data_IF_661048902319
#
_entry.id   IF_661048902319
#
_cell.length_a   1.000
_cell.length_b   1.000
_cell.length_c   1.000
_cell.angle_alpha   90.00
_cell.angle_beta   90.00
_cell.angle_gamma   90.00
#
_symmetry.space_group_name_H-M   'P 1'
#
loop_
_entity.id
_entity.type
_entity.pdbx_description
1 polymer ?
#
# COMPACT_ATOMS: atom_id res chain seq x y z
N UNK A 1 -30.84 16.45 25.37
CA UNK A 1 -29.85 15.39 24.65
C UNK A 1 -29.27 16.14 23.34
N UNK A 2 -28.70 16.54 23.17
CA UNK A 2 -28.26 17.11 21.57
C UNK A 2 -28.02 16.07 20.42
N UNK A 3 -28.60 16.81 19.41
CA UNK A 3 -28.93 15.68 18.19
C UNK A 3 -27.91 15.92 17.80
N UNK A 4 -27.00 14.73 17.16
CA UNK A 4 -26.08 14.81 16.65
C UNK A 4 -26.74 14.64 14.90
N UNK A 5 -25.59 16.19 14.40
CA UNK A 5 -26.09 16.12 12.79
C UNK A 5 -25.52 16.26 12.23
N UNK A 6 -25.01 15.06 11.12
CA UNK A 6 -23.81 14.94 10.26
C UNK A 6 -23.67 15.78 9.90
N UNK A 7 -24.15 16.84 8.99
CA UNK A 7 -24.15 18.39 8.44
C UNK A 7 -23.19 19.41 9.62
N UNK A 8 -22.92 18.91 10.60
CA UNK A 8 -22.11 19.54 11.43
C UNK A 8 -20.60 18.76 11.77
N UNK A 9 -20.46 18.05 11.38
CA UNK A 9 -19.09 17.15 11.80
C UNK A 9 -18.00 16.95 10.44
N UNK A 10 -18.56 17.71 9.04
CA UNK A 10 -17.63 18.24 8.38
C UNK A 10 -17.47 19.30 8.33
N UNK A 11 -17.81 20.31 8.89
CA UNK A 11 -17.85 21.74 9.31
C UNK A 11 -16.34 22.00 10.30
N UNK A 12 -16.00 20.88 10.31
CA UNK A 12 -14.34 21.74 11.12
C UNK A 12 -13.62 22.59 10.35
N UNK A 13 -12.80 23.34 11.43
CA UNK A 13 -11.96 24.54 11.05
C UNK A 13 -11.44 24.28 9.37
N UNK A 14 -11.68 25.39 8.75
CA UNK A 14 -10.99 25.61 7.51
C UNK A 14 -9.66 26.46 7.84
N UNK A 15 -8.45 26.44 8.91
CA UNK A 15 -7.84 27.52 8.91
C UNK A 15 -6.54 26.81 9.17
N UNK A 16 -5.29 26.80 8.64
CA UNK A 16 -4.78 27.38 7.43
C UNK A 16 -3.21 27.19 7.48
N UNK A 17 -2.59 27.76 6.12
CA UNK A 17 -1.49 27.80 5.92
C UNK A 17 -0.60 26.46 5.10
N UNK A 18 -0.15 26.41 4.09
CA UNK A 18 0.37 27.44 3.16
C UNK A 18 1.71 27.39 2.44
N UNK A 19 2.17 27.73 1.15
CA UNK A 19 2.16 27.40 -0.20
C UNK A 19 3.60 25.85 -0.06
N UNK A 20 3.13 24.27 -0.58
CA UNK A 20 3.82 24.17 -1.09
C UNK A 20 3.67 24.44 -2.71
N UNK A 21 4.09 24.40 -3.72
CA UNK A 21 3.65 24.63 -5.45
C UNK A 21 2.72 23.27 -5.58
N UNK A 22 2.01 23.61 -6.47
CA UNK A 22 1.23 22.67 -6.92
C UNK A 22 2.40 21.68 -7.79
N UNK A 23 2.86 20.95 -7.67
CA UNK A 23 3.31 19.94 -8.57
C UNK A 23 2.30 19.29 -9.58
N UNK A 24 1.57 19.97 -10.18
CA UNK A 24 1.16 19.06 -10.69
C UNK A 24 1.26 17.76 -10.35
N UNK A 25 -0.27 16.82 -9.78
CA UNK A 25 0.08 15.47 -9.17
C UNK A 25 -0.66 15.16 -10.56
N UNK A 26 0.64 13.99 -10.70
CA UNK A 26 0.43 13.02 -12.01
C UNK A 26 -1.36 12.94 -11.66
N UNK A 27 -2.42 13.00 -12.69
CA UNK A 27 -3.84 12.35 -12.32
C UNK A 27 -4.08 11.19 -12.18
N UNK A 28 -3.30 10.20 -12.50
CA UNK A 28 -3.62 8.92 -11.76
C UNK A 28 -4.02 8.11 -13.07
N UNK A 29 -4.30 9.03 -14.36
CA UNK A 29 -4.98 8.21 -15.09
C UNK A 29 -3.95 7.28 -15.59
N UNK A 30 -4.09 6.20 -15.21
CA UNK A 30 -3.54 4.67 -15.68
C UNK A 30 -3.39 4.64 -17.05
N UNK A 31 -2.92 5.23 -18.03
CA UNK A 31 -2.81 4.90 -19.35
C UNK A 31 -1.38 5.94 -20.00
N UNK A 32 -0.57 5.45 -20.95
CA UNK A 32 0.62 5.81 -21.55
C UNK A 32 0.00 7.41 -22.06
N UNK A 33 0.45 8.58 -21.39
CA UNK A 33 0.63 9.65 -21.75
C UNK A 33 1.50 10.28 -23.09
N UNK A 34 1.08 10.43 -24.47
CA UNK A 34 1.35 10.21 -25.61
C UNK A 34 2.94 11.23 -25.51
N UNK A 35 3.65 10.74 -25.57
CA UNK A 35 5.08 10.89 -26.13
C UNK A 35 5.67 11.24 -24.39
N UNK A 36 5.40 10.70 -23.75
CA UNK A 36 6.27 10.76 -22.07
C UNK A 36 6.63 9.30 -21.96
N UNK A 37 8.02 9.34 -20.97
CA UNK A 37 8.35 8.29 -20.90
C UNK A 37 8.05 7.87 -18.98
N UNK A 38 7.46 7.38 -18.83
CA UNK A 38 7.02 6.85 -16.90
C UNK A 38 8.59 6.24 -16.41
N UNK A 39 9.33 6.80 -15.98
CA UNK A 39 10.05 6.20 -14.88
C UNK A 39 9.64 6.50 -13.13
N UNK A 40 8.34 7.09 -13.10
CA UNK A 40 8.14 7.73 -11.37
C UNK A 40 8.01 6.55 -10.26
N UNK A 41 7.13 5.48 -10.91
CA UNK A 41 6.36 4.84 -9.84
C UNK A 41 7.63 3.20 -9.93
N UNK A 42 8.56 3.03 -10.35
CA UNK A 42 9.11 1.70 -10.55
C UNK A 42 8.19 0.55 -11.32
N UNK A 43 6.70 1.18 -12.27
CA UNK A 43 5.84 0.26 -12.66
C UNK A 43 7.15 -0.18 -14.02
N UNK A 44 6.17 -1.75 -14.26
CA UNK A 44 7.27 -2.98 -15.10
C UNK A 44 6.30 -2.63 -16.27
N UNK A 45 7.65 -2.26 -17.67
CA UNK A 45 7.72 -1.56 -18.98
C UNK A 45 6.58 -2.83 -20.08
N UNK A 46 7.20 -4.29 -19.09
CA UNK A 46 6.48 -5.00 -20.34
C UNK A 46 5.09 -5.44 -19.59
N UNK A 47 4.28 -4.68 -19.14
CA UNK A 47 2.89 -5.59 -18.71
C UNK A 47 3.07 -6.56 -17.54
N UNK A 48 1.68 -7.07 -17.43
CA UNK A 48 1.19 -8.25 -17.13
C UNK A 48 1.52 -9.30 -17.92
N UNK A 49 1.98 -10.67 -17.72
CA UNK A 49 2.46 -12.02 -18.41
C UNK A 49 0.48 -12.34 -19.10
N UNK A 50 0.83 -12.12 -20.77
CA UNK A 50 -0.03 -12.78 -21.60
C UNK A 50 -1.12 -13.82 -20.89
N UNK A 51 -0.61 -14.90 -20.44
CA UNK A 51 -1.21 -16.00 -19.32
C UNK A 51 -2.28 -15.10 -18.14
N UNK A 52 -1.94 -14.39 -17.57
CA UNK A 52 -2.09 -14.25 -16.44
C UNK A 52 -3.61 -12.65 -16.97
N UNK A 53 -3.35 -12.11 -18.02
CA UNK A 53 -4.66 -11.25 -18.49
C UNK A 53 -5.48 -12.42 -19.25
N UNK A 54 -5.15 -13.31 -19.97
CA UNK A 54 -6.55 -14.26 -20.27
C UNK A 54 -7.26 -14.96 -18.89
N UNK A 55 -6.87 -15.21 -18.13
CA UNK A 55 -7.01 -15.54 -17.38
C UNK A 55 -7.85 -14.57 -16.20
N UNK A 56 -7.57 -13.70 -15.97
CA UNK A 56 -8.04 -12.48 -15.89
C UNK A 56 -9.15 -12.01 -16.29
N UNK A 57 -9.74 -12.16 -18.04
CA UNK A 57 -10.82 -11.86 -18.60
C UNK A 57 -11.73 -13.14 -18.24
N UNK A 58 -11.69 -14.58 -18.15
CA UNK A 58 -12.08 -15.38 -17.69
C UNK A 58 -13.10 -14.96 -16.56
N UNK A 59 -12.60 -14.82 -15.09
CA UNK A 59 -13.09 -14.12 -14.38
C UNK A 59 -13.44 -12.78 -14.03
N UNK A 60 -13.56 -12.22 -14.80
CA UNK A 60 -14.13 -10.40 -15.27
C UNK A 60 -15.88 -10.72 -14.77
N UNK A 61 -16.76 -11.58 -15.12
CA UNK A 61 -17.63 -12.03 -15.24
C UNK A 61 -18.60 -12.40 -13.80
N UNK A 62 -17.29 -12.85 -12.96
CA UNK A 62 -17.05 -13.49 -11.78
C UNK A 62 -17.05 -12.73 -10.36
N UNK A 63 -16.34 -10.97 -10.70
CA UNK A 63 -15.91 -10.20 -9.68
C UNK A 63 -17.03 -9.92 -8.69
N UNK A 64 -18.55 -10.14 -9.61
CA UNK A 64 -19.42 -10.09 -8.52
C UNK A 64 -19.43 -10.74 -6.79
N UNK A 65 -18.87 -11.95 -6.98
CA UNK A 65 -18.52 -12.41 -5.56
C UNK A 65 -17.41 -12.82 -4.91
N UNK A 66 -17.49 -13.35 -3.88
CA UNK A 66 -16.64 -12.99 -2.97
C UNK A 66 -15.52 -14.43 -3.28
N UNK A 67 -13.75 -13.78 -3.70
CA UNK A 67 -12.76 -14.97 -4.23
C UNK A 67 -12.38 -16.42 -3.71
N UNK A 68 -12.96 -16.74 -2.64
CA UNK A 68 -12.25 -17.47 -1.64
C UNK A 68 -11.87 -18.66 -2.11
N UNK A 69 -11.70 -19.17 -2.76
CA UNK A 69 -11.28 -20.61 -3.92
C UNK A 69 -10.09 -20.02 -4.50
N UNK A 70 -10.23 -18.90 -4.91
CA UNK A 70 -9.23 -18.17 -5.89
C UNK A 70 -8.00 -18.06 -4.53
N UNK A 71 -8.15 -17.35 -3.57
CA UNK A 71 -7.63 -17.06 -2.78
C UNK A 71 -6.70 -18.16 -2.32
N UNK A 72 -7.51 -19.37 -1.77
CA UNK A 72 -7.02 -20.50 -0.76
C UNK A 72 -6.12 -21.19 -2.43
N UNK A 73 -6.31 -21.35 -3.58
CA UNK A 73 -5.30 -21.39 -4.84
C UNK A 73 -3.91 -20.79 -4.66
N UNK A 74 -4.20 -19.35 -4.64
CA UNK A 74 -2.88 -18.61 -4.70
C UNK A 74 -2.31 -18.94 -3.43
N UNK A 75 -2.82 -18.96 -2.15
CA UNK A 75 -2.25 -19.07 -0.88
C UNK A 75 -1.06 -20.59 -1.06
N UNK A 76 -1.99 -21.63 -1.16
CA UNK A 76 -1.53 -23.10 -1.86
C UNK A 76 -0.25 -23.38 -2.62
N UNK A 77 -0.79 -22.73 -3.94
CA UNK A 77 0.66 -22.36 -4.77
C UNK A 77 2.24 -21.92 -4.23
N UNK A 78 1.92 -20.66 -3.60
CA UNK A 78 2.72 -19.94 -2.48
C UNK A 78 3.35 -20.79 -1.68
N UNK A 79 2.58 -21.33 -0.38
CA UNK A 79 3.17 -22.36 0.45
C UNK A 79 3.64 -23.05 -0.19
N UNK A 80 3.54 -24.02 -1.20
CA UNK A 80 4.22 -25.18 -1.96
C UNK A 80 5.62 -24.59 -2.79
N UNK A 81 5.55 -23.73 -3.38
CA UNK A 81 6.69 -22.66 -3.89
C UNK A 81 7.91 -22.70 -2.58
N UNK A 82 7.37 -21.83 -1.57
CA UNK A 82 8.25 -21.72 -0.76
C UNK A 82 8.78 -22.40 0.51
N UNK A 83 7.99 -23.36 0.92
CA UNK A 83 7.91 -24.97 1.75
C UNK A 83 8.11 -24.24 2.87
N UNK A 84 6.53 -23.40 3.27
CA UNK A 84 5.71 -22.76 4.58
C UNK A 84 4.77 -23.48 4.89
N UNK A 85 4.24 -23.09 6.11
CA UNK A 85 3.16 -23.97 6.46
C UNK A 85 2.44 -22.71 6.91
N UNK A 86 0.48 -22.82 6.63
CA UNK A 86 -0.13 -21.52 6.33
C UNK A 86 -0.07 -20.68 7.86
N UNK A 87 0.09 -21.20 8.40
CA UNK A 87 0.12 -20.14 9.28
C UNK A 87 1.33 -18.67 9.10
N UNK A 88 2.51 -18.95 8.24
CA UNK A 88 2.90 -18.38 8.30
C UNK A 88 2.79 -17.11 6.82
N UNK A 89 1.53 -17.39 6.02
CA UNK A 89 1.57 -16.89 4.90
C UNK A 89 -0.41 -16.06 5.34
N UNK A 90 -0.30 -14.72 4.89
CA UNK A 90 -1.35 -14.24 5.14
C UNK A 90 -1.35 -13.34 3.26
N UNK A 91 -2.30 -12.78 2.77
CA UNK A 91 -2.69 -12.28 1.90
C UNK A 91 -2.99 -10.89 1.48
N UNK A 92 -2.84 -10.51 0.89
CA UNK A 92 -2.72 -8.49 1.66
C UNK A 92 -2.79 -7.69 0.06
N UNK A 93 -3.93 -6.90 -0.53
CA UNK A 93 -4.07 -6.22 -1.31
C UNK A 93 -3.06 -5.20 -1.97
N UNK A 94 -1.43 -5.94 -1.99
CA UNK A 94 -0.11 -5.33 -2.26
C UNK A 94 0.56 -5.07 -0.74
N UNK A 95 1.86 -4.81 -1.13
CA UNK A 95 2.79 -5.25 0.71
C UNK A 95 2.30 -4.27 1.20
N UNK A 96 2.41 -2.88 0.66
CA UNK A 96 1.27 -1.44 1.89
C UNK A 96 0.75 -2.22 3.24
N UNK A 97 -0.27 -3.36 2.94
CA UNK A 97 -1.28 -3.67 3.67
C UNK A 97 -0.53 -4.44 4.57
N UNK A 98 0.10 -5.28 4.37
CA UNK A 98 0.74 -6.08 5.28
C UNK A 98 2.27 -5.26 6.12
N UNK A 99 2.06 -4.59 5.68
CA UNK A 99 3.10 -3.07 6.06
C UNK A 99 2.67 -2.96 7.50
N UNK A 100 1.07 -1.85 6.69
CA UNK A 100 0.74 -1.16 8.16
C UNK A 100 0.15 -2.56 9.02
N UNK A 101 -0.34 -3.79 8.41
CA UNK A 101 -0.82 -4.49 9.71
C UNK A 101 0.11 -4.82 10.42
N UNK A 102 1.66 -5.32 10.10
CA UNK A 102 2.68 -4.95 11.24
C UNK A 102 2.66 -4.13 12.32
N UNK A 103 2.32 -2.64 11.31
CA UNK A 103 2.50 -1.86 12.65
C UNK A 103 1.56 -2.09 13.60
N UNK A 104 0.57 -1.96 13.05
CA UNK A 104 -1.05 -1.93 13.97
C UNK A 104 -0.61 -2.96 15.00
N UNK A 105 -0.64 -3.99 14.39
CA UNK A 105 0.29 -5.44 15.35
C UNK A 105 1.13 -5.46 16.50
N UNK A 106 1.81 -4.60 16.05
CA UNK A 106 3.41 -4.87 16.42
C UNK A 106 3.52 -3.18 17.33
N UNK A 107 3.67 -2.53 16.87
CA UNK A 107 4.53 -1.01 17.04
C UNK A 107 4.52 -0.25 17.77
N UNK A 108 3.03 -0.55 18.90
CA UNK A 108 2.75 -0.35 20.21
C UNK A 108 3.48 -1.27 21.40
N UNK A 109 3.99 -2.40 21.12
CA UNK A 109 4.79 -3.49 21.90
C UNK A 109 6.37 -2.99 22.13
N UNK A 110 6.81 -1.83 21.50
CA UNK A 110 7.82 -1.22 21.15
C UNK A 110 8.33 -0.04 20.36
N UNK A 111 9.26 0.15 19.17
CA UNK A 111 9.65 1.09 18.78
C UNK A 111 9.91 0.54 17.18
N UNK A 112 9.76 1.30 16.38
CA UNK A 112 10.20 0.55 14.71
C UNK A 112 11.63 1.21 14.65
N UNK A 113 12.64 0.90 13.73
CA UNK A 113 13.85 1.74 13.56
C UNK A 113 13.88 0.87 11.93
N UNK A 114 14.16 2.47 11.41
CA UNK A 114 14.12 2.68 10.01
C UNK A 114 15.33 3.44 9.83
N UNK A 115 16.14 2.65 8.30
CA UNK A 115 16.91 4.24 7.81
C UNK A 115 15.83 5.05 7.42
N UNK A 116 17.02 6.35 7.21
CA UNK A 116 16.26 7.98 7.00
C UNK A 116 15.90 7.40 6.06
N UNK A 117 16.47 7.16 4.73
CA UNK A 117 16.29 7.04 3.49
C UNK A 117 15.51 5.90 2.98
N UNK A 118 14.58 5.63 2.54
CA UNK A 118 13.45 4.32 2.68
C UNK A 118 12.38 4.51 2.26
N UNK A 119 11.94 3.53 1.40
CA UNK A 119 10.37 3.18 1.47
C UNK A 119 9.42 3.69 2.84
N UNK A 120 8.70 4.68 2.80
CA UNK A 120 8.08 5.49 4.44
C UNK A 120 7.21 5.09 4.66
N UNK A 121 6.17 5.11 3.66
CA UNK A 121 4.30 5.19 3.48
C UNK A 121 3.98 4.18 4.77
N UNK A 122 4.65 3.00 5.35
CA UNK A 122 4.43 2.22 6.75
C UNK A 122 5.14 2.93 7.77
N UNK A 123 5.85 3.66 7.67
CA UNK A 123 6.19 4.72 8.94
C UNK A 123 5.36 5.86 9.34
N UNK A 124 5.16 6.47 8.23
CA UNK A 124 4.31 7.17 8.46
C UNK A 124 2.45 6.78 8.80
N UNK A 125 2.42 5.87 8.35
CA UNK A 125 0.97 5.38 9.11
C UNK A 125 1.45 4.68 10.73
N UNK A 126 2.48 4.15 11.13
CA UNK A 126 2.84 4.01 12.10
C UNK A 126 2.79 5.21 13.15
N UNK A 127 3.30 6.43 12.67
CA UNK A 127 3.13 8.02 13.72
C UNK A 127 2.11 8.09 13.61
N UNK A 128 0.91 8.05 12.78
CA UNK A 128 -0.26 8.73 13.28
C UNK A 128 -0.48 7.63 13.96
N UNK A 129 -0.75 6.55 14.03
CA UNK A 129 -0.56 5.28 14.99
C UNK A 129 -0.36 5.85 16.43
N UNK A 130 0.72 6.80 16.85
CA UNK A 130 1.17 6.98 18.27
C UNK A 130 2.65 6.18 18.03
N UNK A 131 3.17 5.13 17.30
CA UNK A 131 4.27 4.40 17.41
C UNK A 131 5.32 5.18 17.04
N UNK A 132 6.65 4.72 18.17
CA UNK A 132 7.67 5.77 17.79
C UNK A 132 8.13 5.06 16.99
N UNK A 133 8.84 5.94 16.33
CA UNK A 133 9.63 5.68 14.89
C UNK A 133 11.27 6.19 14.85
N UNK A 134 12.25 5.54 15.11
CA UNK A 134 13.54 5.94 15.23
C UNK A 134 14.26 5.74 14.01
N UNK A 135 14.76 6.91 13.31
CA UNK A 135 15.16 6.87 12.12
C UNK A 135 16.51 6.88 12.20
N UNK A 136 17.76 6.17 11.52
CA UNK A 136 19.09 6.00 11.63
C UNK A 136 19.41 6.16 10.05
N UNK A 137 20.21 7.64 9.70
CA UNK A 137 21.06 8.00 9.05
C UNK A 137 21.72 7.21 8.43
N UNK A 138 22.20 6.72 6.58
CA UNK A 138 22.73 5.97 6.02
C UNK A 138 24.25 6.54 6.62
N UNK A 139 24.59 5.38 6.17
CA UNK A 139 26.77 5.60 6.27
C UNK A 139 26.79 6.74 5.14
N UNK A 140 27.97 7.48 5.02
CA UNK A 140 28.29 8.18 3.88
C UNK A 140 29.08 7.73 2.33
N UNK A 141 29.19 6.21 2.41
CA UNK A 141 29.94 5.34 1.49
C UNK A 141 28.75 4.19 1.49
N UNK A 142 27.72 4.98 0.76
CA UNK A 142 26.49 3.59 0.18
C UNK A 142 27.05 3.50 -1.40
N UNK A 143 27.53 2.37 -1.37
CA UNK A 143 28.07 1.92 -2.55
C UNK A 143 26.88 1.78 -3.90
#
# INVERSE_FOLDING_TARGET
MSSFNRRRALQGPRDGHGGAGIVAADDGSGGDTPGQIRLMFNENPYGPSPKALAEVAKILPMTAYYPGAIEDDLMGLFMARHQIDREQVFLASGSNEGLQAAMMAFGKHGKVISPTLTYSDHLHYAEKLGVAVHRVPLREAWP
#
